data_IF_463980800119
#
_entry.id   IF_463980800119
#
_cell.length_a   1.000
_cell.length_b   1.000
_cell.length_c   1.000
_cell.angle_alpha   90.00
_cell.angle_beta   90.00
_cell.angle_gamma   90.00
#
_symmetry.space_group_name_H-M   'P 1'
#
loop_
_entity.id
_entity.type
_entity.pdbx_description
1 polymer ?
#
# COMPACT_ATOMS: atom_id res chain seq x y z
N UNK A 1 9.64 -0.52 -30.59
CA UNK A 1 9.16 -1.07 -29.52
C UNK A 1 8.60 0.13 -28.13
N UNK A 2 9.21 1.37 -27.79
CA UNK A 2 8.41 2.19 -27.30
C UNK A 2 7.19 2.84 -27.74
N UNK A 3 6.60 3.50 -28.98
CA UNK A 3 5.73 2.98 -29.51
C UNK A 3 4.48 2.02 -29.42
N UNK A 4 4.81 1.05 -29.62
CA UNK A 4 4.09 -0.48 -29.65
C UNK A 4 3.26 -0.66 -28.31
N UNK A 5 4.68 -0.52 -27.02
CA UNK A 5 4.43 -0.70 -25.67
C UNK A 5 3.68 0.49 -25.35
N UNK A 6 3.76 1.51 -25.70
CA UNK A 6 2.53 2.96 -25.32
C UNK A 6 1.12 2.97 -25.68
N UNK A 7 1.24 2.12 -27.33
CA UNK A 7 -0.12 1.74 -27.65
C UNK A 7 -0.72 0.50 -26.88
N UNK A 8 -0.39 -0.67 -26.49
CA UNK A 8 -0.19 -1.30 -25.04
C UNK A 8 -1.13 -1.11 -24.37
N UNK A 9 0.16 -0.08 -23.50
CA UNK A 9 -0.60 0.65 -22.28
C UNK A 9 -1.77 1.17 -22.06
N UNK A 10 -1.68 1.97 -22.88
CA UNK A 10 -3.10 3.02 -23.26
C UNK A 10 -4.09 1.86 -23.59
N UNK A 11 -4.18 1.24 -24.18
CA UNK A 11 -5.32 0.50 -24.70
C UNK A 11 -5.88 -0.20 -23.30
N UNK A 12 -4.78 -0.85 -22.26
CA UNK A 12 -5.24 -1.45 -21.19
C UNK A 12 -5.55 -0.88 -20.21
N UNK A 13 -5.18 0.12 -20.36
CA UNK A 13 -5.69 1.12 -19.30
C UNK A 13 -6.79 2.38 -19.48
N UNK A 14 -7.30 1.98 -20.91
CA UNK A 14 -8.76 2.63 -20.92
C UNK A 14 -8.30 4.11 -21.76
N UNK A 15 -6.75 4.36 -22.03
CA UNK A 15 -6.57 5.89 -22.33
C UNK A 15 -6.51 5.51 -24.12
N UNK A 16 -7.82 6.36 -24.88
CA UNK A 16 -7.51 6.95 -25.71
C UNK A 16 -7.04 8.41 -26.79
N UNK A 17 -6.21 8.89 -25.97
CA UNK A 17 -5.04 10.04 -26.53
C UNK A 17 -4.25 9.86 -25.67
N UNK A 18 -3.12 10.46 -25.83
CA UNK A 18 -2.03 10.52 -24.70
C UNK A 18 -2.07 11.94 -24.31
N UNK A 19 -3.03 13.04 -24.58
CA UNK A 19 -3.70 13.90 -23.72
C UNK A 19 -4.29 13.46 -22.59
N UNK A 20 -5.08 12.38 -22.36
CA UNK A 20 -6.03 11.70 -21.40
C UNK A 20 -4.84 11.28 -20.72
N UNK A 21 -4.15 11.03 -20.62
CA UNK A 21 -2.65 10.46 -19.59
C UNK A 21 -1.97 11.79 -18.86
N UNK A 22 -1.68 12.94 -19.54
CA UNK A 22 -0.88 14.04 -19.57
C UNK A 22 -1.61 14.51 -18.02
N UNK A 23 -0.77 14.36 -17.07
CA UNK A 23 -1.26 15.16 -15.91
C UNK A 23 -2.19 14.07 -15.28
N UNK A 24 -2.42 12.74 -15.53
CA UNK A 24 -3.52 12.11 -14.70
C UNK A 24 -3.23 11.78 -13.42
N UNK A 25 -1.88 11.93 -12.94
CA UNK A 25 -1.82 12.06 -11.34
C UNK A 25 -1.90 13.00 -10.94
N UNK A 26 -1.55 14.40 -11.68
CA UNK A 26 -1.71 15.65 -10.51
C UNK A 26 -2.81 15.84 -9.63
N UNK A 27 -3.91 15.02 -9.80
CA UNK A 27 -5.18 15.23 -8.90
C UNK A 27 -4.72 14.83 -7.63
N UNK A 28 -3.38 13.81 -7.60
CA UNK A 28 -3.57 12.68 -6.55
C UNK A 28 -2.10 13.58 -5.66
N UNK A 29 -1.43 14.49 -6.21
CA UNK A 29 -0.17 14.84 -5.89
C UNK A 29 -0.42 16.16 -4.70
N UNK A 30 0.12 15.86 -3.81
CA UNK A 30 0.01 16.89 -2.78
C UNK A 30 1.65 17.33 -2.17
N UNK A 31 1.48 18.65 -1.78
CA UNK A 31 2.81 18.76 -1.14
C UNK A 31 3.22 18.64 0.29
N UNK A 32 4.43 18.68 0.44
CA UNK A 32 4.81 17.41 1.96
C UNK A 32 4.17 18.48 2.97
N UNK A 33 3.47 19.56 3.15
CA UNK A 33 3.10 20.48 4.25
C UNK A 33 1.46 19.49 4.50
N UNK A 34 0.79 19.23 2.86
CA UNK A 34 -0.55 19.14 3.03
C UNK A 34 -0.83 17.43 3.37
N UNK A 35 0.59 16.58 3.12
CA UNK A 35 1.12 15.43 3.26
C UNK A 35 1.36 15.01 5.07
N UNK A 36 2.19 15.86 5.66
CA UNK A 36 1.66 15.50 6.68
C UNK A 36 1.16 16.17 7.92
N UNK A 37 -0.15 16.91 7.05
CA UNK A 37 -1.53 16.95 7.68
C UNK A 37 -2.55 15.70 7.83
N UNK A 38 -1.98 15.25 7.10
CA UNK A 38 -3.29 13.77 6.53
C UNK A 38 -2.90 12.59 7.65
N UNK A 39 -4.51 12.44 8.13
CA UNK A 39 -4.15 11.90 9.20
C UNK A 39 -3.44 10.26 8.84
N UNK A 40 -2.67 9.82 9.90
CA UNK A 40 -1.67 8.73 9.87
C UNK A 40 -2.65 7.82 9.80
N UNK A 41 -2.04 6.64 9.18
CA UNK A 41 -2.63 5.79 8.70
C UNK A 41 -1.92 4.17 9.75
N UNK A 42 -2.63 3.54 9.69
CA UNK A 42 -1.78 2.36 10.38
C UNK A 42 -2.42 0.88 9.62
N UNK A 43 -1.83 0.32 10.35
CA UNK A 43 -1.65 -1.49 9.25
C UNK A 43 -2.67 -2.16 10.51
N UNK A 44 -3.83 -2.42 9.95
CA UNK A 44 -4.99 -3.45 10.40
C UNK A 44 -5.05 -4.99 10.12
N UNK A 45 -5.47 -5.44 11.25
CA UNK A 45 -5.18 -6.98 11.21
C UNK A 45 -6.47 -7.95 11.08
N UNK A 46 -6.91 -8.30 10.22
CA UNK A 46 -8.31 -9.34 10.03
C UNK A 46 -7.46 -10.62 10.86
N UNK A 47 -8.08 -10.63 11.61
CA UNK A 47 -7.63 -11.94 12.83
C UNK A 47 -8.31 -13.12 12.40
N UNK A 48 -9.76 -12.94 11.70
CA UNK A 48 -9.91 -14.06 11.02
C UNK A 48 -9.36 -14.52 10.10
N UNK A 49 -8.74 -14.00 9.56
CA UNK A 49 -8.03 -14.59 8.26
C UNK A 49 -6.85 -15.08 8.61
N UNK A 50 -6.08 -14.30 9.77
CA UNK A 50 -4.30 -14.56 9.95
C UNK A 50 -3.94 -15.95 10.33
N UNK A 51 -2.79 -15.97 9.45
CA UNK A 51 -2.69 -17.22 10.24
C UNK A 51 -1.10 -17.49 10.99
N UNK A 52 -0.74 -16.61 11.58
CA UNK A 52 0.48 -16.35 12.23
C UNK A 52 1.67 -16.52 11.57
N UNK A 53 1.76 -16.75 10.17
CA UNK A 53 3.12 -16.87 9.34
C UNK A 53 4.11 -16.59 9.89
N UNK A 54 3.86 -14.79 10.21
CA UNK A 54 5.18 -14.15 11.01
C UNK A 54 5.47 -13.32 9.96
N UNK A 55 5.39 -13.26 8.41
CA UNK A 55 5.90 -12.65 7.27
C UNK A 55 6.10 -11.19 8.30
N UNK A 56 5.37 -10.63 8.45
CA UNK A 56 4.58 -9.38 8.80
C UNK A 56 5.50 -8.75 9.67
N UNK A 57 5.76 -9.14 10.71
CA UNK A 57 6.83 -9.11 11.77
C UNK A 57 8.06 -9.34 11.01
N UNK A 58 8.62 -10.10 10.45
CA UNK A 58 10.35 -10.03 9.68
C UNK A 58 10.01 -8.97 8.49
N UNK A 59 9.05 -8.42 8.10
CA UNK A 59 9.39 -7.35 7.21
C UNK A 59 9.09 -5.75 7.83
N UNK A 60 8.46 -5.79 9.06
CA UNK A 60 8.30 -4.46 9.24
C UNK A 60 9.57 -3.68 9.85
N UNK A 61 10.03 -2.80 9.18
CA UNK A 61 11.35 -1.74 9.77
C UNK A 61 10.95 -1.08 10.89
N UNK A 62 9.52 -0.83 11.61
CA UNK A 62 9.61 -0.38 12.98
C UNK A 62 9.04 -0.98 13.77
N UNK A 63 9.36 -2.15 13.94
CA UNK A 63 9.19 -3.43 14.77
C UNK A 63 7.79 -3.27 15.44
N UNK A 64 7.00 -2.69 14.37
CA UNK A 64 5.24 -2.68 14.57
C UNK A 64 4.65 -4.04 15.16
N UNK A 65 4.76 -4.74 14.53
CA UNK A 65 4.13 -5.84 14.59
C UNK A 65 4.58 -7.02 15.53
N UNK A 66 4.04 -7.57 16.13
CA UNK A 66 4.06 -9.00 16.98
C UNK A 66 3.09 -10.02 16.10
N UNK A 67 3.85 -11.52 16.44
CA UNK A 67 2.47 -12.52 15.87
C UNK A 67 2.66 -13.76 16.63
N UNK A 68 1.83 -13.66 17.83
CA UNK A 68 1.26 -14.85 18.87
C UNK A 68 0.26 -15.60 17.62
N UNK A 69 -0.62 -15.98 18.09
CA UNK A 69 -1.75 -16.48 17.77
C UNK A 69 -2.08 -15.70 16.78
N UNK A 70 -2.24 -14.44 16.52
CA UNK A 70 -2.62 -13.66 15.30
C UNK A 70 -1.58 -12.20 15.08
N UNK A 71 -1.07 -11.76 13.88
CA UNK A 71 -0.39 -10.70 13.97
C UNK A 71 -1.38 -9.69 14.64
N UNK A 72 -0.26 -9.23 15.54
CA UNK A 72 -0.73 -7.60 16.29
C UNK A 72 -0.20 -6.11 16.09
N UNK A 73 -0.53 -5.47 15.47
CA UNK A 73 0.35 -3.99 14.87
C UNK A 73 -0.23 -2.82 16.32
N UNK A 74 1.29 -2.33 16.86
CA UNK A 74 1.30 -1.33 18.15
C UNK A 74 1.30 -0.17 16.53
N UNK A 75 0.17 0.91 16.87
CA UNK A 75 -0.42 1.72 16.23
C UNK A 75 0.65 3.34 16.10
N UNK A 76 1.45 2.84 17.62
CA UNK A 76 2.20 4.24 17.73
C UNK A 76 3.34 3.91 17.75
N UNK A 77 4.30 2.57 16.65
CA UNK A 77 4.81 2.13 16.37
C UNK A 77 4.77 2.24 14.46
N UNK A 78 3.48 2.15 14.27
CA UNK A 78 3.44 1.43 12.25
C UNK A 78 3.29 2.76 11.69
N UNK A 79 4.21 3.10 11.11
CA UNK A 79 4.28 4.43 9.83
C UNK A 79 3.41 4.64 8.86
N UNK A 80 2.57 3.42 8.69
CA UNK A 80 1.75 3.30 7.60
C UNK A 80 2.34 2.87 6.47
N UNK A 81 3.27 2.31 6.10
CA UNK A 81 4.12 2.21 5.37
C UNK A 81 4.04 1.41 4.21
N UNK A 82 2.77 0.29 4.40
CA UNK A 82 2.03 -0.93 3.61
C UNK A 82 2.62 -1.99 3.44
N UNK A 83 4.05 -1.94 3.61
CA UNK A 83 4.64 -3.54 3.18
C UNK A 83 4.39 -4.56 3.83
N UNK A 84 3.77 -4.37 4.57
CA UNK A 84 3.01 -5.41 5.27
C UNK A 84 1.79 -6.44 4.66
N UNK A 85 1.11 -5.38 4.09
CA UNK A 85 -0.29 -5.33 3.31
C UNK A 85 0.53 -6.35 2.07
N UNK A 86 1.05 -6.06 1.50
CA UNK A 86 2.01 -6.29 0.25
C UNK A 86 2.38 -7.98 0.60
N UNK A 87 2.99 -8.10 1.87
CA UNK A 87 3.79 -9.42 2.40
C UNK A 87 2.38 -10.31 3.18
N UNK A 88 1.70 -9.73 3.26
CA UNK A 88 0.39 -10.93 3.59
C UNK A 88 0.32 -12.11 2.93
N UNK A 89 0.55 -13.12 2.75
CA UNK A 89 -0.27 -14.11 2.09
C UNK A 89 -1.45 -14.65 1.47
N UNK A 90 -2.28 -14.50 2.55
CA UNK A 90 -3.36 -14.30 2.88
C UNK A 90 -4.41 -13.15 2.78
N UNK A 91 -4.07 -11.84 3.01
CA UNK A 91 -4.99 -10.60 2.45
C UNK A 91 -5.47 -10.60 3.94
N UNK A 92 -4.50 -10.26 4.96
CA UNK A 92 -5.27 -10.19 6.65
C UNK A 92 -5.29 -8.90 6.57
N UNK A 93 -4.38 -8.07 5.73
CA UNK A 93 -3.58 -6.62 6.44
C UNK A 93 -3.93 -5.66 5.55
N UNK A 94 -4.79 -4.98 5.67
CA UNK A 94 -5.04 -3.65 5.43
C UNK A 94 -4.83 -2.39 6.01
N UNK A 95 -4.48 -1.17 4.96
CA UNK A 95 -4.55 0.36 6.00
C UNK A 95 -5.52 1.12 6.27
N UNK A 96 -5.63 1.47 7.16
CA UNK A 96 -6.98 2.33 7.81
C UNK A 96 -6.75 3.75 8.55
#
# INVERSE_FOLDING_TARGET
KLIEGLGTFMSSHGYTRLADMRGAALSRMCNVEAYAKAPAKHACVDESLCTACGRCEQVCAYDAIRVTHTAKVDANKCDGCGLCVEWCPVGSISLA
#
